data_IF_701239392269
#
_entry.id   IF_701239392269
#
_cell.length_a   1.000
_cell.length_b   1.000
_cell.length_c   1.000
_cell.angle_alpha   90.00
_cell.angle_beta   90.00
_cell.angle_gamma   90.00
#
_symmetry.space_group_name_H-M   'P 1'
#
loop_
_entity.id
_entity.type
_entity.pdbx_description
1 polymer ?
#
# COMPACT_ATOMS: atom_id res chain seq x y z
N UNK A 1 -8.21 -0.59 -22.18
CA UNK A 1 -7.71 0.84 -22.07
C UNK A 1 -8.73 0.12 -20.83
N UNK A 2 -7.65 0.39 -19.49
CA UNK A 2 -7.78 0.23 -17.75
C UNK A 2 -9.42 0.79 -17.49
N UNK A 3 -9.55 1.97 -17.87
CA UNK A 3 -11.07 3.00 -16.99
C UNK A 3 -10.55 3.89 -16.22
N UNK A 4 -8.98 4.35 -15.54
CA UNK A 4 -8.89 5.13 -15.16
C UNK A 4 -8.70 5.99 -15.06
N UNK A 5 -10.06 7.14 -14.52
CA UNK A 5 -9.66 8.56 -14.38
C UNK A 5 -7.96 9.28 -13.71
N UNK A 6 -7.35 9.63 -14.98
CA UNK A 6 -5.97 10.04 -14.72
C UNK A 6 -5.93 11.66 -15.20
N UNK A 7 -4.88 12.62 -14.35
CA UNK A 7 -4.29 13.78 -14.88
C UNK A 7 -3.25 14.09 -15.87
N UNK A 8 -2.80 12.34 -15.90
CA UNK A 8 -2.01 12.95 -16.93
C UNK A 8 -2.10 11.24 -17.87
N UNK A 9 -2.07 11.49 -19.07
CA UNK A 9 -2.64 10.18 -19.68
C UNK A 9 -1.45 9.61 -20.31
N UNK A 10 -0.41 10.34 -20.79
CA UNK A 10 0.87 9.88 -21.06
C UNK A 10 1.82 9.34 -20.14
N UNK A 11 1.92 9.90 -19.00
CA UNK A 11 2.74 9.16 -17.70
C UNK A 11 1.78 7.67 -17.74
N UNK A 12 0.58 7.78 -17.75
CA UNK A 12 -0.70 6.43 -17.43
C UNK A 12 -0.64 5.49 -18.39
N UNK A 13 -0.28 6.11 -19.73
CA UNK A 13 0.12 4.71 -20.42
C UNK A 13 1.59 3.92 -20.43
N UNK A 14 2.75 4.89 -19.72
CA UNK A 14 3.59 4.28 -19.49
C UNK A 14 3.82 3.22 -18.32
N UNK A 15 2.70 2.95 -17.63
CA UNK A 15 2.19 1.98 -16.71
C UNK A 15 1.21 0.64 -17.37
N UNK A 16 1.05 0.87 -18.16
CA UNK A 16 0.65 -0.32 -19.20
C UNK A 16 2.03 -1.21 -20.31
N UNK A 17 2.90 -0.08 -21.00
CA UNK A 17 4.39 -0.53 -21.97
C UNK A 17 5.13 -0.70 -20.59
N UNK A 18 5.91 -1.94 -21.02
CA UNK A 18 6.86 -2.68 -20.73
C UNK A 18 7.75 -2.27 -20.67
N UNK A 19 7.82 -1.26 -22.38
CA UNK A 19 8.57 -0.75 -22.44
C UNK A 19 9.01 1.00 -22.06
N UNK A 20 10.28 1.49 -22.33
CA UNK A 20 10.61 2.54 -21.87
C UNK A 20 10.53 3.22 -20.07
N UNK A 21 10.94 1.80 -19.09
CA UNK A 21 10.98 1.92 -17.86
C UNK A 21 12.65 2.47 -17.76
N UNK A 22 12.66 3.11 -16.57
CA UNK A 22 14.16 3.69 -16.27
C UNK A 22 14.74 3.05 -14.91
N UNK A 23 15.68 2.59 -15.37
CA UNK A 23 16.59 1.79 -14.59
C UNK A 23 17.14 2.45 -13.32
N UNK A 24 16.66 1.99 -12.29
CA UNK A 24 17.84 2.38 -10.96
C UNK A 24 19.09 2.18 -11.08
N UNK A 25 20.12 3.48 -10.79
CA UNK A 25 21.97 3.16 -10.88
C UNK A 25 22.22 2.00 -9.85
N UNK A 26 21.73 1.76 -9.05
CA UNK A 26 22.41 0.76 -7.62
C UNK A 26 21.42 -0.23 -7.35
N UNK A 27 20.82 -0.94 -8.26
CA UNK A 27 19.88 -1.99 -8.41
C UNK A 27 18.96 -2.40 -9.36
N UNK A 28 18.34 -3.45 -9.79
CA UNK A 28 17.64 -4.30 -10.84
C UNK A 28 16.40 -3.57 -11.04
N UNK A 29 15.88 -2.67 -10.36
CA UNK A 29 14.73 -2.22 -10.15
C UNK A 29 14.69 -0.87 -11.05
N UNK A 30 13.16 -0.99 -11.64
CA UNK A 30 12.62 -0.37 -12.76
C UNK A 30 11.52 -0.07 -12.51
N UNK A 31 11.31 1.48 -13.27
CA UNK A 31 10.50 2.34 -12.51
C UNK A 31 9.41 3.27 -13.43
N UNK A 32 8.74 3.41 -14.13
CA UNK A 32 7.71 3.94 -14.70
C UNK A 32 7.85 5.81 -15.29
N UNK A 33 8.65 6.29 -14.20
CA UNK A 33 9.06 7.73 -14.07
C UNK A 33 9.92 7.88 -13.19
N UNK A 34 10.53 9.07 -13.62
CA UNK A 34 11.69 9.82 -12.89
C UNK A 34 11.55 10.10 -11.63
N UNK A 35 10.31 10.62 -11.48
CA UNK A 35 10.02 11.49 -10.00
C UNK A 35 9.69 10.06 -8.55
N UNK A 36 9.36 8.83 -9.73
CA UNK A 36 9.49 7.44 -8.50
C UNK A 36 10.74 6.56 -8.45
N UNK A 37 11.46 6.99 -9.68
CA UNK A 37 12.80 6.49 -9.79
C UNK A 37 13.93 7.44 -8.62
N UNK A 38 13.95 8.30 -8.18
CA UNK A 38 14.73 9.28 -7.78
C UNK A 38 13.95 9.11 -6.10
N UNK A 39 12.64 9.26 -5.49
CA UNK A 39 12.09 8.60 -4.36
C UNK A 39 12.83 7.86 -4.02
N UNK A 40 12.79 6.45 -4.84
CA UNK A 40 13.35 5.13 -4.49
C UNK A 40 15.28 5.25 -4.37
N UNK A 41 15.62 5.69 -5.08
CA UNK A 41 17.08 6.09 -4.75
C UNK A 41 17.63 6.53 -3.73
N UNK A 42 16.27 8.03 -2.99
CA UNK A 42 16.57 8.72 -1.94
C UNK A 42 16.11 7.98 -0.69
N UNK A 43 14.96 7.19 -0.56
CA UNK A 43 14.59 6.38 0.31
C UNK A 43 15.32 4.71 0.29
N UNK A 44 15.86 4.09 -0.24
CA UNK A 44 16.55 2.95 -0.56
C UNK A 44 18.13 2.87 -0.28
N UNK A 45 18.87 3.84 -0.91
CA UNK A 45 20.03 3.81 -1.28
C UNK A 45 19.99 4.58 -0.72
N UNK A 46 20.16 6.28 -0.41
CA UNK A 46 21.16 7.22 -0.07
C UNK A 46 20.31 7.56 1.22
N UNK A 47 19.21 6.78 2.13
CA UNK A 47 18.37 6.82 3.08
C UNK A 47 18.20 8.26 3.76
N UNK A 48 18.12 8.99 2.98
CA UNK A 48 17.71 10.74 3.05
C UNK A 48 16.55 10.96 4.41
N UNK A 49 17.09 11.37 5.32
CA UNK A 49 15.90 11.61 6.45
C UNK A 49 15.22 12.69 5.64
N UNK A 50 14.03 12.66 5.96
CA UNK A 50 13.31 13.86 5.35
C UNK A 50 12.46 14.37 6.90
N UNK A 51 12.36 13.34 7.66
CA UNK A 51 11.16 14.06 8.81
C UNK A 51 12.01 13.57 10.04
N UNK A 52 11.90 13.66 11.02
CA UNK A 52 11.95 13.18 12.61
C UNK A 52 11.28 13.20 13.36
N UNK A 53 11.09 12.26 14.70
CA UNK A 53 10.22 12.25 15.20
C UNK A 53 10.54 12.98 16.08
N UNK A 54 9.99 14.31 16.87
CA UNK A 54 10.55 15.25 18.03
C UNK A 54 10.84 14.38 19.30
N UNK A 55 9.74 13.31 19.66
CA UNK A 55 9.42 12.28 21.52
C UNK A 55 10.65 11.94 20.79
N UNK A 56 11.23 11.18 20.37
CA UNK A 56 12.24 9.99 20.09
C UNK A 56 13.44 10.35 19.22
N UNK A 57 13.50 11.04 18.40
CA UNK A 57 14.85 11.38 17.61
C UNK A 57 14.68 10.34 16.40
N UNK A 58 13.76 9.39 16.04
CA UNK A 58 13.73 8.59 15.10
C UNK A 58 13.92 9.50 13.75
N UNK A 59 14.57 8.55 13.21
CA UNK A 59 14.49 9.47 11.41
C UNK A 59 13.53 8.76 10.60
N UNK A 60 13.03 9.21 9.38
CA UNK A 60 12.01 8.48 8.47
C UNK A 60 12.23 9.07 6.73
N UNK A 61 12.48 8.24 5.93
CA UNK A 61 13.03 8.84 4.60
C UNK A 61 11.59 8.84 3.64
N UNK A 62 10.08 8.69 4.47
CA UNK A 62 9.02 8.68 3.65
C UNK A 62 7.89 9.50 4.67
N UNK A 63 7.00 10.38 3.95
CA UNK A 63 6.21 11.19 5.10
C UNK A 63 5.08 10.03 5.57
N UNK A 64 4.83 8.87 4.73
CA UNK A 64 3.65 8.04 5.15
C UNK A 64 4.26 6.49 6.06
N UNK A 65 5.48 6.48 6.36
CA UNK A 65 6.46 6.05 7.65
C UNK A 65 6.46 7.30 8.57
N UNK A 66 6.75 7.97 9.06
CA UNK A 66 6.69 9.22 9.78
C UNK A 66 5.32 9.23 10.41
N UNK A 67 4.50 9.66 9.62
CA UNK A 67 2.76 9.40 10.19
C UNK A 67 2.17 8.48 10.35
N UNK A 68 2.66 7.02 9.77
CA UNK A 68 2.30 5.99 10.73
C UNK A 68 3.07 5.87 11.93
N UNK A 69 4.13 6.09 11.82
CA UNK A 69 4.79 5.99 13.09
C UNK A 69 4.29 7.15 14.25
N UNK A 70 4.08 8.48 13.99
CA UNK A 70 3.20 9.30 14.83
C UNK A 70 1.96 8.59 15.26
N UNK A 71 1.42 8.11 14.42
CA UNK A 71 -0.06 7.25 14.98
C UNK A 71 -0.52 6.62 15.84
N UNK A 72 0.92 5.46 15.71
CA UNK A 72 1.24 3.85 16.52
C UNK A 72 1.89 4.14 17.71
N UNK A 73 2.62 4.83 17.83
CA UNK A 73 3.65 5.52 18.86
C UNK A 73 3.22 6.33 19.81
N UNK A 74 2.63 7.60 19.31
CA UNK A 74 2.63 8.57 19.88
C UNK A 74 0.64 9.15 19.70
N UNK A 75 0.03 7.74 19.32
CA UNK A 75 -1.37 8.23 18.74
C UNK A 75 -1.86 9.75 18.28
N UNK A 76 -0.87 10.36 17.57
CA UNK A 76 -0.68 11.89 16.67
C UNK A 76 -1.23 11.08 15.30
N UNK A 77 -2.16 12.46 14.98
CA UNK A 77 -2.88 12.36 13.48
C UNK A 77 -3.70 11.53 13.22
N UNK A 78 -4.73 11.46 12.22
CA UNK A 78 -5.95 11.13 12.00
C UNK A 78 -5.61 9.65 12.05
N UNK A 79 -6.70 9.07 12.50
CA UNK A 79 -6.77 7.65 12.35
C UNK A 79 -8.23 7.09 11.78
N UNK A 80 -8.77 5.68 11.44
CA UNK A 80 -9.35 5.71 10.62
C UNK A 80 -10.53 4.85 11.06
N UNK A 81 -11.69 5.79 11.65
CA UNK A 81 -12.57 4.95 12.39
C UNK A 81 -14.07 3.85 11.44
N UNK A 82 -14.06 2.59 12.09
CA UNK A 82 -15.02 1.66 11.34
C UNK A 82 -16.21 2.78 11.84
N UNK A 83 -17.27 2.89 10.47
CA UNK A 83 -18.58 3.59 10.46
C UNK A 83 -19.72 2.78 11.18
N UNK A 84 -19.26 1.44 11.13
CA UNK A 84 -20.32 0.46 11.97
C UNK A 84 -20.06 0.24 13.66
N UNK A 85 -18.96 -0.44 13.60
CA UNK A 85 -18.57 -0.76 14.87
C UNK A 85 -17.52 0.01 15.99
N UNK A 86 -17.37 1.38 15.08
CA UNK A 86 -16.26 2.50 15.95
C UNK A 86 -15.12 2.03 16.12
N UNK A 87 -14.42 1.29 15.56
CA UNK A 87 -13.42 1.12 15.62
C UNK A 87 -12.31 1.22 15.07
N UNK A 88 -11.16 1.31 15.78
CA UNK A 88 -10.12 2.72 14.92
C UNK A 88 -9.18 1.94 14.77
N UNK A 89 -8.30 2.27 13.45
CA UNK A 89 -7.56 1.79 12.97
C UNK A 89 -6.05 2.86 12.64
N UNK A 90 -5.11 2.59 12.52
CA UNK A 90 -4.22 3.31 12.20
C UNK A 90 -4.02 3.11 10.45
N UNK A 91 -4.34 2.66 10.26
CA UNK A 91 -3.92 2.48 8.44
C UNK A 91 -5.64 2.46 7.76
N UNK A 92 -5.69 3.00 7.01
CA UNK A 92 -6.69 3.16 6.09
C UNK A 92 -7.02 1.60 5.47
N UNK A 93 -6.29 1.25 4.74
CA UNK A 93 -6.46 -0.41 4.29
C UNK A 93 -6.67 -1.17 5.07
N UNK A 94 -6.14 -1.08 6.81
CA UNK A 94 -6.51 -1.86 7.81
C UNK A 94 -8.74 -1.76 7.84
N UNK A 95 -8.67 -0.17 8.32
CA UNK A 95 -10.30 -0.22 8.05
C UNK A 95 -11.26 -0.80 7.58
N UNK A 96 -10.02 -0.94 5.39
CA UNK A 96 -11.64 -1.02 4.49
C UNK A 96 -11.02 -2.38 4.88
N UNK A 97 -10.18 -3.44 4.88
CA UNK A 97 -10.09 -4.97 5.18
C UNK A 97 -10.89 -5.16 5.96
N UNK A 98 -10.86 -4.87 7.03
CA UNK A 98 -11.86 -4.87 8.16
C UNK A 98 -13.33 -4.98 7.91
N UNK A 99 -14.11 -3.65 7.49
CA UNK A 99 -15.19 -3.21 6.80
C UNK A 99 -15.36 -5.05 6.09
N UNK A 100 -14.37 -5.27 4.89
CA UNK A 100 -14.88 -6.17 3.78
C UNK A 100 -14.70 -7.87 4.91
N UNK A 101 -14.21 -8.28 5.89
CA UNK A 101 -13.87 -9.38 6.69
C UNK A 101 -15.22 -8.93 7.54
N UNK A 102 -15.83 -8.16 8.24
CA UNK A 102 -16.40 -8.54 9.33
C UNK A 102 -17.72 -7.70 8.93
N UNK A 103 -18.23 -6.78 8.09
CA UNK A 103 -18.88 -6.20 7.79
C UNK A 103 -19.93 -6.74 6.76
N UNK A 104 -18.79 -7.63 6.09
CA UNK A 104 -19.78 -7.89 4.38
C UNK A 104 -19.77 -9.29 4.47
N UNK A 105 -20.82 -10.13 3.50
CA UNK A 105 -20.94 -11.48 3.54
C UNK A 105 -20.66 -11.44 1.76
N UNK A 106 -19.87 -11.18 1.15
CA UNK A 106 -19.23 -11.00 -0.03
C UNK A 106 -17.69 -12.03 -0.06
N UNK A 107 -17.94 -13.31 -0.53
CA UNK A 107 -17.53 -14.53 -1.15
C UNK A 107 -16.36 -13.65 -2.43
N UNK A 108 -15.63 -13.73 -2.69
CA UNK A 108 -14.82 -12.96 -3.88
C UNK A 108 -13.59 -13.75 -4.30
N UNK A 109 -13.34 -14.85 -3.58
CA UNK A 109 -11.96 -15.82 -3.73
C UNK A 109 -12.71 -17.48 -3.71
N UNK A 110 -12.49 -17.63 -5.21
CA UNK A 110 -12.91 -18.71 -5.29
C UNK A 110 -11.78 -19.86 -5.36
N UNK A 111 -11.61 -21.44 -4.72
CA UNK A 111 -11.01 -22.10 -5.13
C UNK A 111 -11.55 -22.91 -6.77
N UNK A 112 -10.80 -22.74 -7.89
CA UNK A 112 -11.22 -23.49 -8.54
C UNK A 112 -10.93 -24.71 -8.83
N UNK A 113 -10.44 -25.57 -7.91
CA UNK A 113 -10.62 -27.22 -8.12
C UNK A 113 -12.27 -27.58 -7.07
N UNK A 114 -12.13 -27.08 -6.05
CA UNK A 114 -13.17 -27.34 -5.38
C UNK A 114 -14.65 -26.18 -5.46
N UNK A 115 -14.46 -25.31 -6.18
CA UNK A 115 -15.22 -24.10 -6.11
C UNK A 115 -16.15 -23.61 -4.72
N UNK A 116 -14.93 -23.96 -3.63
CA UNK A 116 -14.98 -23.41 -2.47
C UNK A 116 -15.15 -21.14 -2.35
N UNK A 117 -15.65 -21.38 -1.80
CA UNK A 117 -15.40 -19.36 -1.89
C UNK A 117 -15.17 -19.34 -0.24
N UNK A 118 -14.42 -17.79 -0.86
CA UNK A 118 -13.70 -17.08 0.42
C UNK A 118 -14.04 -15.74 0.60
N UNK A 119 -13.90 -15.08 1.77
CA UNK A 119 -14.25 -13.98 1.85
C UNK A 119 -12.83 -13.38 1.45
N UNK A 120 -11.95 -13.81 1.78
CA UNK A 120 -10.45 -13.18 1.49
C UNK A 120 -9.32 -14.33 0.70
N UNK A 121 -8.32 -13.54 0.04
CA UNK A 121 -7.38 -14.23 -0.65
C UNK A 121 -6.86 -15.31 0.49
N UNK A 122 -6.02 -14.84 1.61
CA UNK A 122 -5.59 -15.70 2.45
C UNK A 122 -6.43 -17.01 3.29
N UNK A 123 -7.46 -17.14 3.05
CA UNK A 123 -8.52 -18.12 3.32
C UNK A 123 -8.38 -19.31 2.33
N UNK A 124 -8.57 -18.56 1.00
CA UNK A 124 -8.36 -19.96 -0.54
C UNK A 124 -6.74 -19.85 -0.18
N UNK A 125 -5.79 -19.01 -0.15
CA UNK A 125 -4.39 -19.59 -0.23
C UNK A 125 -4.29 -20.89 1.09
N UNK A 126 -5.09 -20.46 2.45
CA UNK A 126 -4.51 -21.63 3.31
C UNK A 126 -5.51 -22.47 3.02
N UNK A 127 -6.68 -22.71 2.43
CA UNK A 127 -7.08 -23.41 1.70
C UNK A 127 -6.89 -24.71 0.89
N UNK A 128 -5.60 -24.05 -0.54
CA UNK A 128 -5.00 -24.60 -1.20
C UNK A 128 -3.58 -24.95 -0.57
N UNK A 129 -3.22 -25.20 0.32
CA UNK A 129 -2.35 -25.78 0.97
C UNK A 129 -2.48 -26.74 1.96
N UNK A 130 -3.56 -27.19 1.72
CA UNK A 130 -3.90 -29.15 2.15
C UNK A 130 -3.46 -29.85 0.92
#
# INVERSE_FOLDING_TARGET
>A
ICGALVFNMVDHIRSHTKENLLQCPHCPVKMANGANLLRHVNTVHEKIIIKSCEPCGKGFTTDNAYKSHMRTHHNIGEQYQCEICLKIFNHASNRRDHMKRIHTSELKYECQICQKKFKHKDGLRNHGRV
#
